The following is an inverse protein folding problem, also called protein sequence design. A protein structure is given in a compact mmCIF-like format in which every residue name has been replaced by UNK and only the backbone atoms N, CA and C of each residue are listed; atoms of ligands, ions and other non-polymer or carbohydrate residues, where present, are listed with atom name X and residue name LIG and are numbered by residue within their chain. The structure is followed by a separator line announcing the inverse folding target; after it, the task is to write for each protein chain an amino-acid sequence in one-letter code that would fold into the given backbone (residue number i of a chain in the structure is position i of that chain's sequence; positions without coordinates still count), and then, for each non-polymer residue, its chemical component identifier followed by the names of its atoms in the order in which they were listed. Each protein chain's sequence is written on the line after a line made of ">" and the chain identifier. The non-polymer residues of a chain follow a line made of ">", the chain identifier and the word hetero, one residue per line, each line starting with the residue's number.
data_IF_102012224963
#
_entry.id   IF_102012224963
#
_cell.length_a   1.000
_cell.length_b   1.000
_cell.length_c   1.000
_cell.angle_alpha   90.00
_cell.angle_beta   90.00
_cell.angle_gamma   90.00
#
_symmetry.space_group_name_H-M   'P 1'
#
loop_
_entity.id
_entity.type
_entity.pdbx_description
1 polymer ?
#
# COMPACT_ATOMS: atom_id res chain seq x y z
N UNK A 1 5.79 -15.62 -30.50
CA UNK A 1 6.43 -13.79 -30.42
C UNK A 1 5.25 -12.94 -30.83
N UNK A 2 3.93 -13.27 -31.60
CA UNK A 2 3.44 -12.27 -31.95
C UNK A 2 2.25 -12.11 -30.76
N UNK A 3 1.95 -13.39 -30.16
CA UNK A 3 0.88 -13.35 -28.81
C UNK A 3 1.22 -12.51 -27.65
N UNK A 4 3.05 -12.64 -27.51
CA UNK A 4 3.23 -11.85 -26.43
C UNK A 4 3.20 -10.51 -26.55
N UNK A 5 3.70 -10.10 -27.88
CA UNK A 5 3.50 -8.60 -27.99
C UNK A 5 2.08 -7.93 -27.83
N UNK A 6 1.44 -8.61 -28.14
CA UNK A 6 -0.57 -8.20 -28.06
C UNK A 6 -0.87 -8.38 -26.70
N UNK A 7 -0.49 -9.39 -25.74
CA UNK A 7 -0.57 -9.40 -24.36
C UNK A 7 0.24 -8.01 -23.31
N UNK A 8 1.34 -7.59 -23.82
CA UNK A 8 1.86 -6.53 -23.56
C UNK A 8 1.35 -5.14 -23.67
N UNK A 9 0.88 -4.84 -25.11
CA UNK A 9 0.03 -4.12 -25.50
C UNK A 9 -0.96 -3.59 -24.75
N UNK A 10 -1.71 -4.64 -24.28
CA UNK A 10 -3.44 -4.89 -23.50
C UNK A 10 -2.87 -4.47 -22.57
N UNK A 11 -1.57 -5.28 -21.74
CA UNK A 11 -1.74 -4.65 -20.27
C UNK A 11 -1.25 -3.51 -20.33
N UNK A 12 -0.21 -2.60 -21.06
CA UNK A 12 0.30 -1.36 -21.04
C UNK A 12 -1.21 -0.54 -21.27
N UNK A 13 -2.09 -0.51 -22.00
CA UNK A 13 -3.31 -0.28 -22.34
C UNK A 13 -4.06 0.22 -20.90
N UNK A 14 -4.18 -1.20 -20.22
CA UNK A 14 -5.34 -1.43 -18.98
C UNK A 14 -4.77 -0.59 -18.24
N UNK A 15 -3.43 -0.53 -18.00
CA UNK A 15 -2.40 0.19 -16.37
C UNK A 15 -3.14 1.53 -16.38
N UNK A 16 -2.80 2.18 -18.13
CA UNK A 16 -3.21 3.61 -18.56
C UNK A 16 -4.49 4.49 -18.22
N UNK A 17 -5.18 3.18 -18.45
CA UNK A 17 -6.64 3.54 -17.95
C UNK A 17 -7.10 3.77 -16.21
N UNK A 18 -6.20 2.93 -15.99
CA UNK A 18 -6.27 3.26 -14.74
C UNK A 18 -5.46 4.36 -13.15
N UNK A 19 -5.12 5.26 -14.24
CA UNK A 19 -3.91 6.13 -13.59
C UNK A 19 -2.75 5.78 -12.71
N UNK A 20 -2.28 4.60 -13.71
CA UNK A 20 -0.65 4.06 -13.40
C UNK A 20 -0.38 3.82 -14.54
N UNK A 21 0.59 4.44 -14.73
CA UNK A 21 1.76 4.77 -16.46
C UNK A 21 3.21 3.71 -16.11
N UNK A 22 4.26 3.46 -17.00
CA UNK A 22 5.69 3.47 -17.34
C UNK A 22 6.73 4.77 -16.08
N UNK A 23 5.78 5.60 -15.69
CA UNK A 23 6.73 6.09 -15.23
C UNK A 23 7.46 5.79 -13.47
N UNK A 24 8.68 6.22 -13.16
CA UNK A 24 9.44 6.00 -12.69
C UNK A 24 8.24 5.72 -10.92
N UNK A 25 8.60 4.57 -9.93
CA UNK A 25 8.32 4.57 -8.90
C UNK A 25 9.00 4.52 -7.94
N UNK A 26 9.10 5.64 -7.01
CA UNK A 26 10.19 6.26 -5.98
C UNK A 26 10.11 5.39 -4.90
N UNK A 27 11.16 5.20 -4.41
CA UNK A 27 11.53 3.64 -2.71
C UNK A 27 11.78 4.47 -2.58
N UNK A 28 12.15 5.67 -1.11
CA UNK A 28 13.03 5.70 -0.30
C UNK A 28 13.06 4.71 0.77
N UNK A 29 14.72 4.58 1.08
CA UNK A 29 15.23 3.70 1.91
C UNK A 29 16.08 4.49 2.65
N UNK A 30 15.80 3.83 3.88
CA UNK A 30 17.23 4.09 5.56
C UNK A 30 18.02 3.40 5.47
N UNK A 31 18.23 2.68 4.52
CA UNK A 31 19.13 0.58 4.56
C UNK A 31 19.01 0.22 5.90
N UNK A 32 17.53 0.42 6.37
CA UNK A 32 17.30 -1.17 7.33
C UNK A 32 16.70 -2.14 7.21
N UNK A 33 16.77 -3.40 7.94
CA UNK A 33 16.48 -4.75 7.70
C UNK A 33 14.90 -4.80 7.39
N UNK A 34 13.93 -3.58 7.59
CA UNK A 34 12.68 -3.74 7.73
C UNK A 34 11.84 -3.36 6.45
N UNK A 35 12.92 -2.63 5.44
CA UNK A 35 12.50 -2.43 4.36
C UNK A 35 12.41 -3.36 3.14
N UNK A 36 12.02 -4.04 3.60
CA UNK A 36 12.09 -5.64 2.53
C UNK A 36 11.06 -5.45 2.20
N UNK A 37 9.89 -5.35 2.53
CA UNK A 37 7.77 -5.21 2.36
C UNK A 37 7.93 -3.93 1.50
N UNK A 38 8.44 -3.06 1.87
CA UNK A 38 8.50 -2.06 0.62
C UNK A 38 9.25 -1.99 -0.66
N UNK A 39 10.53 -2.85 -0.82
CA UNK A 39 11.21 -3.57 -1.65
C UNK A 39 10.36 -4.29 -2.46
N UNK A 40 9.68 -4.85 -2.04
CA UNK A 40 9.08 -5.99 -2.62
C UNK A 40 7.97 -5.42 -2.99
N UNK A 41 6.75 -4.23 -2.83
CA UNK A 41 6.17 -3.57 -3.35
C UNK A 41 6.00 -2.65 -4.22
N UNK A 42 7.24 -1.99 -4.24
CA UNK A 42 7.88 -1.11 -4.77
C UNK A 42 8.17 -1.91 -6.20
N UNK A 43 9.05 -3.17 -6.55
CA UNK A 43 9.25 -3.81 -7.28
C UNK A 43 8.02 -4.35 -8.18
N UNK A 44 6.81 -5.16 -7.32
CA UNK A 44 5.97 -6.04 -7.71
C UNK A 44 5.19 -4.94 -8.58
N UNK A 45 5.13 -3.41 -8.40
CA UNK A 45 4.09 -2.27 -9.17
C UNK A 45 5.01 -1.87 -10.56
N UNK A 46 6.31 -1.79 -10.37
CA UNK A 46 7.28 -1.35 -11.45
C UNK A 46 6.95 -2.59 -12.63
N UNK A 47 7.09 -4.29 -11.57
CA UNK A 47 7.20 -4.91 -12.69
C UNK A 47 5.91 -4.63 -13.82
N UNK A 48 4.28 -4.53 -12.69
CA UNK A 48 3.57 -4.67 -13.69
C UNK A 48 3.11 -3.41 -14.48
N UNK A 49 3.58 -2.08 -14.07
CA UNK A 49 3.36 -1.49 -14.78
C UNK A 49 4.46 -0.90 -15.86
N UNK A 50 5.57 -1.82 -16.09
CA UNK A 50 6.22 -1.43 -16.71
C UNK A 50 7.83 -0.51 -16.94
N UNK A 51 7.56 0.19 -15.84
CA UNK A 51 8.40 1.14 -15.07
C UNK A 51 10.16 0.60 -14.46
N UNK A 52 10.70 1.50 -13.82
CA UNK A 52 11.69 1.24 -12.86
C UNK A 52 11.23 1.65 -11.52
N UNK A 53 12.42 1.58 -10.70
CA UNK A 53 12.12 1.79 -9.65
C UNK A 53 13.41 2.90 -9.02
N UNK A 54 13.13 4.14 -8.53
CA UNK A 54 14.06 4.70 -8.43
C UNK A 54 14.39 4.76 -7.01
N UNK A 55 15.15 4.26 -6.26
CA UNK A 55 15.75 4.31 -4.79
C UNK A 55 15.96 5.43 -4.45
N UNK A 56 15.33 6.01 -3.62
CA UNK A 56 16.08 7.15 -2.78
C UNK A 56 16.75 7.05 -1.40
N UNK A 57 18.32 7.34 -1.09
CA UNK A 57 18.44 7.27 -0.09
C UNK A 57 19.00 8.71 0.47
N UNK A 58 18.31 9.49 1.49
CA UNK A 58 18.76 10.64 2.14
C UNK A 58 19.88 10.35 3.24
N UNK A 59 21.12 10.71 3.00
CA UNK A 59 22.43 10.77 3.44
C UNK A 59 22.46 11.19 4.52
N UNK A 60 22.72 10.69 5.72
CA UNK A 60 22.67 10.81 7.27
C UNK A 60 23.65 11.04 8.01
N UNK A 61 23.55 11.02 9.04
CA UNK A 61 24.85 10.75 10.18
C UNK A 61 25.10 9.55 10.97
N UNK A 62 24.09 8.94 10.82
CA UNK A 62 23.83 7.65 10.99
C UNK A 62 24.56 5.91 10.36
N UNK A 63 24.45 6.46 8.76
CA UNK A 63 24.60 5.83 7.75
C UNK A 63 25.90 5.23 7.78
N UNK A 64 25.76 3.33 7.42
CA UNK A 64 27.03 2.92 7.83
C UNK A 64 27.12 2.02 6.45
N UNK A 65 28.44 1.84 5.91
CA UNK A 65 28.79 1.22 4.80
C UNK A 65 28.05 -0.49 4.59
N UNK A 66 28.47 -0.88 5.79
CA UNK A 66 27.71 -2.61 6.17
C UNK A 66 26.37 -2.51 5.75
N UNK A 67 25.60 -1.65 6.17
CA UNK A 67 24.25 -1.29 5.67
C UNK A 67 23.80 -0.92 4.80
N UNK A 68 24.72 0.18 4.01
CA UNK A 68 24.42 0.29 2.50
C UNK A 68 24.48 -0.95 1.61
N UNK A 69 25.42 -1.36 1.90
CA UNK A 69 25.94 -3.12 1.05
C UNK A 69 24.88 -4.01 1.11
N UNK A 70 24.14 -4.08 2.40
CA UNK A 70 23.49 -5.15 2.36
C UNK A 70 21.65 -4.90 2.35
N UNK A 71 21.28 -3.55 1.68
CA UNK A 71 19.86 -3.19 1.14
C UNK A 71 20.66 -3.11 -0.34
N UNK A 72 21.80 -2.72 -0.71
CA UNK A 72 22.49 -2.86 -2.15
C UNK A 72 22.17 -4.82 -2.68
N UNK A 73 22.59 -5.46 -2.09
CA UNK A 73 22.98 -6.89 -2.51
C UNK A 73 20.63 -7.23 -1.93
N UNK A 74 20.10 -6.38 -1.14
CA UNK A 74 18.63 -7.00 -1.32
C UNK A 74 18.15 -6.69 -2.62
N UNK A 75 18.13 -5.53 -3.02
CA UNK A 75 17.50 -4.65 -4.19
C UNK A 75 18.37 -5.23 -5.71
N UNK A 76 19.41 -6.13 -5.64
CA UNK A 76 19.79 -6.86 -6.83
C UNK A 76 19.32 -8.16 -6.68
N UNK A 77 18.84 -8.50 -5.94
CA UNK A 77 18.34 -10.15 -4.93
C UNK A 77 16.56 -9.55 -6.28
N UNK A 78 15.92 -8.67 -5.69
CA UNK A 78 14.47 -8.65 -5.86
C UNK A 78 14.44 -7.80 -7.15
N UNK A 79 15.66 -7.06 -7.85
CA UNK A 79 15.27 -6.71 -9.38
C UNK A 79 15.61 -7.51 -10.28
N UNK A 80 16.97 -8.41 -10.05
CA UNK A 80 16.75 -10.15 -11.06
C UNK A 80 15.73 -10.79 -10.75
N UNK A 81 14.89 -11.14 -9.74
CA UNK A 81 13.59 -11.57 -9.53
C UNK A 81 12.39 -10.80 -10.04
N UNK A 82 12.24 -10.12 -10.52
CA UNK A 82 11.36 -9.11 -10.58
C UNK A 82 11.46 -8.58 -12.16
N UNK A 83 12.81 -8.85 -12.52
CA UNK A 83 13.47 -8.19 -13.99
C UNK A 83 12.57 -6.80 -14.32
N UNK A 84 13.14 -6.34 -13.32
CA UNK A 84 12.91 -5.06 -13.05
C UNK A 84 14.32 -3.85 -13.00
N UNK A 85 14.32 -3.05 -13.72
CA UNK A 85 15.60 -2.21 -13.48
C UNK A 85 15.64 -1.08 -12.26
N UNK A 86 16.24 -0.76 -11.48
CA UNK A 86 16.37 -0.05 -10.47
C UNK A 86 17.99 1.04 -10.95
N UNK A 87 17.51 1.74 -10.07
CA UNK A 87 18.53 3.64 -9.84
C UNK A 87 18.58 3.98 -8.56
N UNK A 88 19.88 4.13 -8.05
CA UNK A 88 19.70 4.70 -7.18
C UNK A 88 20.62 5.91 -6.64
N UNK A 89 19.66 6.96 -6.09
CA UNK A 89 19.97 8.34 -6.04
C UNK A 89 20.17 8.48 -4.46
N UNK A 90 21.24 9.55 -4.29
CA UNK A 90 21.36 9.64 -2.31
C UNK A 90 21.21 11.37 -2.51
N UNK A 91 21.11 11.83 -1.29
CA UNK A 91 21.05 13.37 -1.24
C UNK A 91 22.42 13.75 -1.28
N UNK A 92 22.43 15.48 -2.02
CA UNK A 92 23.70 15.71 -2.09
C UNK A 92 24.08 16.19 -0.24
N UNK A 93 23.58 16.30 0.39
CA UNK A 93 23.67 16.87 1.79
C UNK A 93 23.65 15.76 3.25
N UNK A 94 24.74 15.35 3.76
CA UNK A 94 24.47 14.57 4.77
C UNK A 94 23.71 15.13 5.94
N UNK A 95 22.90 15.01 6.52
CA UNK A 95 21.49 15.92 7.78
C UNK A 95 21.58 14.79 8.66
N UNK A 96 21.51 15.13 9.68
CA UNK A 96 21.18 14.40 10.83
C UNK A 96 20.08 13.40 10.83
N UNK A 97 20.02 12.22 11.04
CA UNK A 97 19.11 11.14 10.92
C UNK A 97 17.60 11.40 11.66
N UNK A 98 17.69 12.60 12.84
CA UNK A 98 16.72 13.51 13.19
C UNK A 98 16.01 14.40 12.37
N UNK A 99 16.37 15.01 11.64
CA UNK A 99 16.08 15.93 10.63
C UNK A 99 14.89 15.41 9.78
N UNK A 100 13.56 15.20 10.49
CA UNK A 100 12.58 14.90 9.81
C UNK A 100 11.91 15.63 8.62
N UNK A 101 12.64 17.12 8.61
CA UNK A 101 11.76 18.35 8.21
C UNK A 101 12.43 17.73 6.78
N UNK A 102 13.82 17.90 6.65
CA UNK A 102 14.30 17.84 5.55
C UNK A 102 14.36 16.60 4.53
N UNK A 103 14.90 15.31 5.53
CA UNK A 103 14.53 13.99 5.11
C UNK A 103 13.10 13.89 4.01
N UNK A 104 11.83 14.23 4.71
CA UNK A 104 10.36 14.09 4.45
C UNK A 104 10.38 15.32 3.04
N UNK A 105 11.04 16.40 3.21
CA UNK A 105 10.70 17.06 1.86
C UNK A 105 11.82 16.61 0.53
N UNK A 106 12.76 16.41 1.25
CA UNK A 106 14.21 15.79 0.47
C UNK A 106 13.29 14.52 -0.75
N UNK A 107 12.54 13.70 -0.04
CA UNK A 107 11.99 12.67 -0.51
C UNK A 107 10.70 12.48 -1.88
N UNK A 108 9.91 13.81 -0.81
CA UNK A 108 8.96 14.60 -2.07
C UNK A 108 9.31 15.47 -2.93
N UNK A 109 10.10 15.95 -2.90
CA UNK A 109 11.12 16.43 -4.30
C UNK A 109 11.59 15.68 -5.18
N UNK A 110 12.24 14.90 -4.62
CA UNK A 110 12.85 13.79 -5.47
C UNK A 110 12.01 12.98 -6.32
N UNK A 111 10.72 12.81 -5.49
CA UNK A 111 9.27 12.15 -6.38
C UNK A 111 9.24 13.08 -7.39
N UNK A 112 8.74 14.49 -6.95
CA UNK A 112 8.37 15.62 -8.26
C UNK A 112 9.22 15.35 -9.40
N UNK A 113 10.67 15.52 -8.78
CA UNK A 113 11.63 15.93 -9.90
C UNK A 113 12.09 14.79 -10.74
N UNK A 114 11.89 13.35 -10.50
CA UNK A 114 11.53 12.38 -11.13
C UNK A 114 10.51 12.32 -12.20
N UNK A 115 9.74 12.93 -11.93
CA UNK A 115 8.22 12.39 -12.14
C UNK A 115 7.60 11.06 -11.73
N UNK A 116 7.64 10.67 -10.12
CA UNK A 116 7.40 9.87 -10.38
C UNK A 116 6.07 9.24 -9.73
N UNK A 117 5.61 8.40 -10.34
CA UNK A 117 3.64 8.15 -10.34
C UNK A 117 3.43 7.67 -8.67
N UNK A 118 4.25 7.43 -8.21
CA UNK A 118 4.24 6.89 -6.99
C UNK A 118 5.63 6.72 -5.91
N UNK A 119 5.13 7.20 -4.87
CA UNK A 119 6.04 6.87 -3.61
C UNK A 119 5.61 5.36 -2.68
N UNK A 120 6.47 4.88 -2.86
CA UNK A 120 6.30 3.72 -2.02
C UNK A 120 7.05 3.42 -0.81
N UNK A 121 7.27 3.26 0.34
CA UNK A 121 7.62 3.77 1.51
C UNK A 121 7.34 2.59 2.70
N UNK A 122 7.99 2.26 3.53
CA UNK A 122 8.23 1.79 4.76
C UNK A 122 7.37 2.99 6.12
N UNK A 123 6.49 2.39 6.76
CA UNK A 123 6.16 3.74 7.75
C UNK A 123 6.33 2.85 9.17
N UNK A 124 7.42 2.99 9.34
CA UNK A 124 8.74 2.19 10.77
C UNK A 124 7.42 3.17 11.88
N UNK A 125 7.00 2.21 12.25
CA UNK A 125 6.67 2.86 14.06
C UNK A 125 7.83 2.62 15.01
N UNK A 126 8.89 2.49 15.00
CA UNK A 126 9.67 2.72 16.72
C UNK A 126 8.73 3.39 17.66
N UNK A 127 8.64 2.04 18.85
CA UNK A 127 8.82 3.19 20.21
C UNK A 127 8.00 4.55 20.96
N UNK A 128 6.75 3.86 21.41
CA UNK A 128 6.53 5.02 22.86
C UNK A 128 6.66 6.17 23.15
N UNK A 129 7.61 6.94 22.53
CA UNK A 129 7.80 8.42 22.14
C UNK A 129 7.55 9.47 21.19
N UNK A 130 6.59 8.66 20.23
CA UNK A 130 6.46 9.28 19.18
C UNK A 130 5.65 9.77 18.70
N UNK A 131 4.19 10.18 19.97
CA UNK A 131 3.08 10.43 19.56
C UNK A 131 3.00 11.52 19.02
N UNK A 132 3.97 12.59 19.32
CA UNK A 132 4.40 13.78 19.07
C UNK A 132 5.21 14.19 17.82
N UNK A 133 5.91 13.54 17.63
CA UNK A 133 6.69 14.46 16.12
C UNK A 133 6.23 13.55 14.77
N UNK A 134 5.50 14.36 14.47
CA UNK A 134 5.19 13.81 12.57
C UNK A 134 6.13 12.93 11.90
N UNK A 135 6.18 11.72 11.49
CA UNK A 135 6.94 10.71 11.25
C UNK A 135 7.35 11.12 9.74
N UNK A 136 8.59 10.60 8.92
CA UNK A 136 9.17 10.87 7.76
C UNK A 136 7.45 10.39 6.87
N UNK A 137 6.75 9.53 7.11
CA UNK A 137 6.14 8.87 6.27
C UNK A 137 5.10 9.82 6.47
N UNK A 138 4.62 10.52 7.72
CA UNK A 138 3.24 11.69 7.40
C UNK A 138 3.55 12.49 6.83
N UNK A 139 4.63 12.87 7.17
CA UNK A 139 5.43 13.91 6.25
C UNK A 139 5.08 14.01 5.14
N UNK A 140 5.87 13.31 4.31
CA UNK A 140 5.75 12.64 3.36
C UNK A 140 4.11 12.91 1.98
N UNK A 141 3.87 11.87 3.03
CA UNK A 141 1.97 11.53 2.96
C UNK A 141 1.36 13.13 2.69
N UNK A 142 1.73 13.82 3.50
CA UNK A 142 1.19 15.33 3.36
C UNK A 142 1.38 16.11 2.23
N UNK A 143 3.11 16.22 1.75
CA UNK A 143 3.65 16.94 1.20
C UNK A 143 3.57 16.44 -0.61
N UNK A 144 3.59 15.13 -0.58
CA UNK A 144 4.01 14.38 -2.29
C UNK A 144 2.84 15.12 -3.09
N UNK A 145 2.73 15.33 -4.15
CA UNK A 145 2.15 15.73 -5.34
C UNK A 145 1.98 13.94 -5.71
N UNK A 146 1.89 12.72 -5.85
CA UNK A 146 1.56 12.09 -6.20
C UNK A 146 1.52 10.94 -5.40
N UNK A 147 0.54 9.85 -5.39
CA UNK A 147 0.09 8.80 -4.64
C UNK A 147 1.72 8.46 -3.75
N UNK A 148 0.47 7.93 -2.38
CA UNK A 148 2.12 7.81 -1.60
C UNK A 148 1.52 6.41 -0.50
N UNK A 149 2.30 5.12 -0.96
CA UNK A 149 1.98 4.05 -0.46
C UNK A 149 3.05 3.54 0.84
N UNK A 150 1.96 3.61 1.68
CA UNK A 150 2.50 2.99 3.26
C UNK A 150 2.47 1.26 3.19
N UNK A 151 3.58 0.88 3.17
CA UNK A 151 3.78 -0.78 3.83
C UNK A 151 4.54 -0.58 5.16
N UNK A 152 3.37 -1.35 5.95
CA UNK A 152 3.46 -1.53 7.67
C UNK A 152 3.29 -2.92 7.83
N UNK A 153 3.98 -3.42 9.11
CA UNK A 153 3.45 -4.51 9.56
C UNK A 153 3.89 -4.14 10.93
N UNK A 154 3.01 -4.76 11.88
CA UNK A 154 3.00 -4.86 13.19
C UNK A 154 3.54 -5.71 13.86
N UNK A 155 3.82 -7.26 13.04
CA UNK A 155 4.80 -8.28 13.51
C UNK A 155 5.92 -8.25 12.89
N UNK A 156 6.55 -8.82 13.55
CA UNK A 156 8.71 -9.13 13.23
C UNK A 156 8.59 -10.42 12.39
N UNK A 157 9.02 -9.85 11.12
CA UNK A 157 8.45 -11.22 10.10
C UNK A 157 7.70 -11.73 9.13
N UNK A 158 6.23 -10.60 9.85
CA UNK A 158 5.27 -10.60 8.53
C UNK A 158 6.59 -10.43 7.25
N UNK A 159 5.54 -10.82 6.03
CA UNK A 159 6.63 -10.62 4.96
C UNK A 159 5.32 -10.82 3.68
N UNK A 160 5.27 -9.58 2.92
CA UNK A 160 4.80 -9.74 1.50
C UNK A 160 4.94 -10.92 0.78
N UNK A 161 3.96 -12.12 0.38
CA UNK A 161 4.70 -13.66 0.35
C UNK A 161 4.70 -13.49 -1.60
N UNK A 162 5.25 -14.13 -1.99
CA UNK A 162 5.55 -14.30 -3.65
C UNK A 162 3.90 -14.61 -4.30
N UNK A 163 3.28 -15.39 -3.67
CA UNK A 163 2.17 -16.53 -4.18
C UNK A 163 1.14 -16.11 -3.04
N UNK A 164 0.68 -15.10 -2.38
CA UNK A 164 -0.57 -15.06 -1.76
C UNK A 164 -1.47 -15.66 -1.91
N UNK A 165 -2.36 -16.08 -1.25
CA UNK A 165 -3.50 -17.35 -0.96
C UNK A 165 -4.65 -15.74 -1.28
N UNK A 166 -4.94 -15.17 -0.44
CA UNK A 166 -5.79 -14.46 -0.34
C UNK A 166 -5.22 -12.85 0.02
N UNK A 167 -5.82 -11.64 -0.56
CA UNK A 167 -5.50 -10.73 0.14
C UNK A 167 -6.70 -9.81 -0.19
N UNK A 168 -7.18 -9.31 0.81
CA UNK A 168 -7.98 -8.37 1.32
C UNK A 168 -7.92 -6.82 1.20
N UNK A 169 -8.95 -6.56 0.37
CA UNK A 169 -8.91 -4.87 0.23
C UNK A 169 -10.42 -4.60 1.10
N UNK A 170 -9.80 -3.32 2.00
CA UNK A 170 -10.76 -2.82 3.37
C UNK A 170 -10.89 -1.68 2.80
N UNK A 171 -12.53 -1.34 3.01
CA UNK A 171 -13.18 -0.02 2.92
C UNK A 171 -13.67 0.32 3.90
N UNK A 172 -13.42 1.25 4.53
CA UNK A 172 -13.48 2.25 5.78
C UNK A 172 -14.72 3.43 5.34
N UNK A 173 -15.88 3.33 6.33
CA UNK A 173 -16.95 4.70 5.91
C UNK A 173 -17.35 4.87 4.56
N UNK A 174 -17.57 5.90 4.24
CA UNK A 174 -18.26 6.39 2.54
C UNK A 174 -16.95 6.06 1.47
N UNK A 175 -15.47 5.98 1.65
CA UNK A 175 -14.88 6.13 0.39
C UNK A 175 -14.21 5.10 -0.06
N UNK A 176 -14.97 5.12 -1.05
CA UNK A 176 -14.66 3.89 -2.27
C UNK A 176 -13.40 4.16 -2.94
N UNK A 177 -12.25 3.94 -2.48
CA UNK A 177 -10.63 3.79 -3.71
C UNK A 177 -10.91 2.43 -4.87
N UNK A 178 -10.78 3.15 -5.63
CA UNK A 178 -10.42 2.61 -6.93
C UNK A 178 -8.85 1.78 -6.81
N UNK A 179 -8.19 2.64 -6.53
CA UNK A 179 -6.43 2.22 -6.43
C UNK A 179 -6.63 1.15 -5.70
N UNK A 180 -7.03 0.87 -4.74
CA UNK A 180 -7.32 -0.37 -3.38
C UNK A 180 -7.41 -1.78 -4.51
N UNK A 181 -8.71 -1.86 -5.16
CA UNK A 181 -8.60 -2.56 -6.11
C UNK A 181 -7.86 -3.01 -7.18
N UNK A 182 -7.46 -1.59 -7.98
CA UNK A 182 -6.35 -1.71 -8.94
C UNK A 182 -5.02 -2.41 -8.24
N UNK A 183 -4.49 -2.26 -7.09
CA UNK A 183 -3.03 -2.40 -6.66
C UNK A 183 -3.41 -3.93 -6.04
N UNK A 184 -4.72 -4.50 -5.82
CA UNK A 184 -4.67 -5.80 -5.38
C UNK A 184 -4.90 -7.11 -6.28
N UNK A 185 -5.32 -6.01 -7.53
CA UNK A 185 -5.31 -6.82 -9.58
C UNK A 185 -3.68 -6.77 -9.57
N UNK A 186 -2.87 -5.67 -9.45
CA UNK A 186 -1.76 -5.50 -9.82
C UNK A 186 -0.65 -6.42 -8.56
N UNK A 187 -1.19 -6.80 -7.90
CA UNK A 187 -0.22 -7.69 -6.93
C UNK A 187 -0.62 -9.32 -7.14
N UNK A 188 -1.75 -9.26 -7.20
CA UNK A 188 -2.46 -11.07 -8.03
C UNK A 188 -1.28 -11.41 -9.38
N UNK A 189 -1.08 -10.12 -10.25
CA UNK A 189 -0.71 -10.34 -11.56
C UNK A 189 0.67 -10.60 -11.22
N UNK A 190 1.50 -9.72 -11.12
CA UNK A 190 2.55 -9.50 -10.97
C UNK A 190 3.30 -10.43 -10.03
N UNK A 191 2.87 -11.13 -8.86
CA UNK A 191 3.29 -12.03 -8.37
C UNK A 191 2.59 -13.54 -8.77
N UNK A 192 2.00 -13.30 -10.29
CA UNK A 192 2.11 -14.96 -10.84
C UNK A 192 1.18 -15.81 -10.03
N UNK A 193 0.64 -15.13 -8.85
CA UNK A 193 -0.60 -15.34 -8.12
C UNK A 193 -2.31 -15.87 -8.53
N UNK A 194 -2.39 -16.58 -9.87
CA UNK A 194 -3.67 -16.98 -10.48
C UNK A 194 -4.55 -17.37 -9.84
N UNK A 195 -4.42 -18.31 -8.82
CA UNK A 195 -5.75 -18.68 -7.30
C UNK A 195 -5.52 -18.01 -6.30
N UNK A 196 -5.01 -16.63 -6.77
CA UNK A 196 -5.52 -15.60 -5.56
C UNK A 196 -6.64 -15.39 -5.21
N UNK A 197 -7.41 -15.54 -4.03
CA UNK A 197 -8.63 -14.79 -3.81
C UNK A 197 -8.60 -13.37 -3.22
N UNK A 198 -9.66 -12.97 -3.78
CA UNK A 198 -9.33 -11.16 -3.97
C UNK A 198 -11.09 -11.38 -2.57
N UNK A 199 -10.76 -10.89 -1.65
CA UNK A 199 -12.27 -10.17 -1.27
C UNK A 199 -12.17 -8.49 -0.73
N UNK A 200 -13.55 -8.24 -1.19
CA UNK A 200 -13.35 -6.61 -0.90
C UNK A 200 -14.04 -6.54 0.03
N UNK A 201 -13.61 -6.04 1.51
CA UNK A 201 -14.33 -5.88 2.58
C UNK A 201 -14.98 -4.40 2.59
N UNK A 202 -16.14 -3.85 3.09
CA UNK A 202 -16.90 -2.81 3.25
C UNK A 202 -17.06 -3.05 4.82
N UNK A 203 -16.54 -1.77 5.56
CA UNK A 203 -16.62 -1.99 7.00
C UNK A 203 -17.55 -1.10 7.66
N UNK A 204 -18.49 -1.99 8.40
CA UNK A 204 -19.94 -1.23 8.60
C UNK A 204 -20.09 -1.34 10.33
N UNK A 205 -19.99 0.07 10.98
CA UNK A 205 -19.20 0.26 12.21
C UNK A 205 -20.96 0.59 12.63
N UNK A 206 -20.84 -0.57 13.89
CA UNK A 206 -22.67 -0.81 14.83
C UNK A 206 -22.09 0.13 15.99
N UNK A 207 -23.05 1.35 16.25
CA UNK A 207 -23.36 1.14 17.84
C UNK A 207 -23.04 0.02 19.22
N UNK A 208 -22.94 0.14 20.06
CA UNK A 208 -22.38 -0.84 21.05
C UNK A 208 -23.61 -1.75 21.34
N UNK A 209 -25.09 -0.97 21.54
CA UNK A 209 -25.98 -1.58 21.91
C UNK A 209 -26.99 -2.17 20.40
N UNK A 210 -26.69 -2.31 19.00
CA UNK A 210 -27.02 -2.83 18.39
C UNK A 210 -26.67 -4.57 17.90
N UNK A 211 -27.97 -4.61 18.07
CA UNK A 211 -27.17 -6.54 17.72
C UNK A 211 -27.25 -6.66 16.37
N UNK A 212 -26.15 -7.56 16.14
CA UNK A 212 -25.35 -8.17 14.54
C UNK A 212 -26.31 -8.27 13.99
N UNK A 213 -27.00 -9.64 14.65
CA UNK A 213 -27.99 -10.26 13.68
C UNK A 213 -29.10 -10.01 13.56
N UNK A 214 -29.16 -8.67 14.14
CA UNK A 214 -30.72 -7.95 13.69
C UNK A 214 -30.63 -7.21 12.35
N UNK A 215 -29.03 -6.42 12.22
CA UNK A 215 -28.73 -5.61 11.52
C UNK A 215 -28.34 -6.62 10.27
N UNK A 216 -27.81 -7.94 10.36
CA UNK A 216 -27.88 -8.44 9.12
C UNK A 216 -28.97 -9.37 8.28
N UNK A 217 -30.19 -8.97 9.21
CA UNK A 217 -31.60 -9.27 8.58
C UNK A 217 -32.21 -8.30 8.02
N UNK A 218 -31.67 -7.36 8.10
CA UNK A 218 -32.30 -5.80 7.89
C UNK A 218 -32.29 -5.64 6.41
N UNK A 219 -33.41 -4.92 5.97
CA UNK A 219 -33.28 -4.57 4.39
C UNK A 219 -32.23 -3.51 4.07
N UNK A 220 -31.99 -2.96 5.24
CA UNK A 220 -30.99 -1.53 4.97
C UNK A 220 -29.52 -2.24 4.56
N UNK A 221 -29.16 -3.23 6.01
CA UNK A 221 -28.24 -4.39 5.33
C UNK A 221 -28.38 -4.75 4.07
N UNK A 222 -29.30 -5.21 3.51
CA UNK A 222 -29.15 -6.29 2.33
C UNK A 222 -29.32 -5.15 0.88
N UNK A 223 -29.78 -3.69 1.14
CA UNK A 223 -29.45 -3.04 0.39
C UNK A 223 -27.82 -2.37 0.22
N UNK A 224 -27.49 -2.14 1.90
CA UNK A 224 -25.90 -1.71 1.66
C UNK A 224 -24.98 -2.98 0.99
N UNK A 225 -25.76 -4.11 1.15
CA UNK A 225 -24.50 -5.93 0.39
C UNK A 225 -24.80 -5.14 -1.04
N UNK A 226 -25.96 -5.04 -1.51
CA UNK A 226 -25.78 -4.71 -2.88
C UNK A 226 -25.38 -3.69 -3.76
N UNK A 227 -25.24 -2.79 -3.17
CA UNK A 227 -24.84 -1.69 -3.15
C UNK A 227 -23.29 -1.70 -3.48
N UNK A 228 -22.64 -2.33 -2.32
CA UNK A 228 -21.49 -2.41 -2.55
C UNK A 228 -21.36 -3.68 -3.43
N UNK A 229 -21.65 -4.43 -3.77
CA UNK A 229 -21.27 -5.75 -4.92
C UNK A 229 -21.33 -4.62 -6.14
N UNK A 230 -22.38 -3.98 -6.44
CA UNK A 230 -22.13 -3.32 -7.83
C UNK A 230 -20.98 -2.69 -7.72
N UNK A 231 -20.86 -1.55 -7.01
CA UNK A 231 -19.44 -0.60 -7.10
C UNK A 231 -18.23 -1.66 -7.07
N UNK A 232 -18.23 -2.42 -6.49
CA UNK A 232 -17.21 -3.43 -6.63
C UNK A 232 -16.81 -4.56 -7.97
N UNK A 233 -18.31 -5.00 -8.35
CA UNK A 233 -18.63 -5.25 -9.82
C UNK A 233 -18.16 -4.07 -11.02
N UNK A 234 -18.90 -2.82 -10.86
CA UNK A 234 -18.12 -2.06 -11.63
C UNK A 234 -17.23 -1.72 -11.97
N UNK A 235 -16.51 -1.55 -11.20
CA UNK A 235 -14.57 -1.26 -10.84
C UNK A 235 -13.75 -2.14 -11.21
N UNK A 236 -13.90 -3.56 -11.10
CA UNK A 236 -13.64 -4.64 -11.47
C UNK A 236 -13.84 -4.69 -12.84
N UNK A 237 -14.73 -4.86 -13.50
CA UNK A 237 -15.15 -4.54 -14.80
C UNK A 237 -13.71 -4.58 -16.04
N UNK A 238 -13.62 -3.91 -15.60
CA UNK A 238 -12.07 -3.53 -16.76
C UNK A 238 -10.77 -4.70 -15.93
N UNK A 239 -11.14 -4.59 -14.63
CA UNK A 239 -9.34 -5.56 -14.38
C UNK A 239 -9.10 -7.02 -14.17
N UNK A 240 -10.01 -7.52 -14.64
CA UNK A 240 -9.87 -9.07 -14.86
C UNK A 240 -9.68 -10.10 -14.21
N UNK A 241 -10.03 -9.49 -12.93
CA UNK A 241 -9.52 -10.35 -11.59
C UNK A 241 -11.38 -10.24 -11.12
N UNK A 242 -11.51 -11.52 -10.40
CA UNK A 242 -12.90 -11.18 -9.80
C UNK A 242 -12.88 -11.03 -8.10
N UNK A 243 -13.51 -10.10 -7.64
CA UNK A 243 -13.36 -10.24 -6.01
C UNK A 243 -14.72 -10.51 -5.61
N UNK A 244 -14.25 -11.08 -4.21
CA UNK A 244 -16.03 -11.19 -3.12
C UNK A 244 -15.98 -10.45 -2.44
N UNK A 245 -16.97 -9.49 -2.88
CA UNK A 245 -17.77 -8.32 -1.74
C UNK A 245 -18.52 -9.16 -0.55
N UNK A 246 -17.75 -8.40 0.66
CA UNK A 246 -18.39 -8.24 1.63
C UNK A 246 -18.75 -7.64 2.98
N UNK A 247 -19.73 -7.43 3.50
CA UNK A 247 -20.37 -6.35 4.70
C UNK A 247 -19.00 -6.95 5.92
N UNK A 248 -18.81 -6.38 6.18
CA UNK A 248 -18.73 -6.46 7.58
C UNK A 248 -18.47 -5.32 8.96
N UNK A 249 -19.90 -6.09 9.72
CA UNK A 249 -20.79 -5.63 10.85
C UNK A 249 -19.78 -5.53 11.77
N UNK A 250 -19.09 -4.04 12.16
CA UNK A 250 -18.14 -4.23 13.64
C UNK A 250 -18.62 -3.03 14.63
N UNK A 251 -17.87 -3.71 15.42
CA UNK A 251 -17.89 -2.46 17.01
C UNK A 251 -16.68 -2.08 17.19
N UNK A 252 -15.38 -2.42 17.50
CA UNK A 252 -14.04 -2.55 17.17
C UNK A 252 -13.61 -2.91 16.30
N UNK A 253 -13.72 -1.78 15.05
CA UNK A 253 -12.96 -1.84 13.57
C UNK A 253 -11.42 -2.19 13.46
N UNK A 254 -10.50 -1.90 14.15
CA UNK A 254 -9.46 -2.56 14.51
C UNK A 254 -9.35 -4.02 14.89
N UNK A 255 -9.84 -4.35 16.33
CA UNK A 255 -10.47 -5.86 16.35
C UNK A 255 -10.65 -6.66 15.54
N UNK A 256 -11.92 -6.05 15.11
CA UNK A 256 -12.95 -6.88 14.17
C UNK A 256 -12.49 -7.21 13.08
N UNK A 257 -11.79 -6.29 12.34
CA UNK A 257 -10.92 -6.56 10.82
C UNK A 257 -10.09 -7.38 10.90
N UNK A 258 -9.18 -6.66 12.29
CA UNK A 258 -7.82 -8.39 12.06
C UNK A 258 -8.34 -9.53 12.17
N UNK A 259 -9.13 -10.02 13.39
CA UNK A 259 -9.63 -11.23 13.79
C UNK A 259 -10.24 -11.58 12.21
N UNK A 260 -11.22 -11.16 11.76
CA UNK A 260 -11.72 -11.21 10.23
C UNK A 260 -10.85 -11.79 8.99
N UNK A 261 -9.51 -10.98 9.54
CA UNK A 261 -8.31 -10.92 7.93
C UNK A 261 -7.40 -12.34 9.00
N UNK A 262 -7.47 -12.67 9.82
CA UNK A 262 -6.85 -13.71 10.27
C UNK A 262 -7.94 -15.02 10.40
N UNK A 263 -8.95 -15.17 10.38
CA UNK A 263 -10.33 -16.17 10.51
C UNK A 263 -9.94 -16.73 8.87
N UNK A 264 -10.15 -15.72 7.89
CA UNK A 264 -10.00 -16.15 6.37
C UNK A 264 -9.21 -16.35 6.09
N UNK A 265 -7.67 -16.16 6.57
CA UNK A 265 -6.26 -16.54 6.51
C UNK A 265 -5.65 -15.31 5.03
N UNK A 266 -5.98 -14.52 5.50
CA UNK A 266 -5.58 -13.30 4.83
C UNK A 266 -4.28 -12.76 4.95
N UNK A 267 -3.31 -12.93 3.54
CA UNK A 267 -1.69 -12.58 4.05
C UNK A 267 -1.23 -11.43 3.32
N UNK A 268 -2.25 -10.25 2.95
CA UNK A 268 -1.97 -8.75 2.73
C UNK A 268 -3.38 -8.35 2.53
N UNK A 269 -3.03 -6.80 3.41
CA UNK A 269 -4.50 -5.66 3.74
C UNK A 269 -4.24 -5.41 2.72
N UNK A 270 -4.99 -4.24 1.60
CA UNK A 270 -4.72 -3.31 1.21
C UNK A 270 -5.95 -2.36 1.57
N UNK A 271 -5.57 -1.42 1.79
CA UNK A 271 -6.66 0.18 2.11
C UNK A 271 -6.44 1.28 1.42
N UNK A 272 -7.24 2.13 1.84
CA UNK A 272 -6.81 3.76 1.12
C UNK A 272 -7.21 4.52 2.59
N UNK A 273 -6.41 5.45 2.67
CA UNK A 273 -6.38 6.54 3.42
C UNK A 273 -6.69 8.07 2.83
N UNK A 274 -8.09 8.80 3.40
CA UNK A 274 -7.38 10.31 2.93
C UNK A 274 -6.37 10.87 3.38
N UNK A 275 -6.00 11.61 2.42
CA UNK A 275 -4.55 12.57 2.37
C UNK A 275 -5.19 13.32 4.12
N UNK A 276 -3.88 12.86 4.40
CA UNK A 276 -3.78 13.78 5.98
C UNK A 276 -4.04 15.44 6.20
N UNK A 277 -4.90 15.82 6.32
CA UNK A 277 -4.86 17.08 6.89
C UNK A 277 -3.06 17.66 7.43
N UNK A 278 -3.27 19.30 7.27
CA UNK A 278 -2.23 19.68 7.64
C UNK A 278 -1.45 19.56 8.80
N UNK A 279 -2.02 19.02 10.07
CA UNK A 279 -1.26 18.51 10.97
C UNK A 279 -1.87 17.33 11.53
N UNK A 280 -2.45 16.20 11.16
CA UNK A 280 -2.82 15.05 11.22
C UNK A 280 -1.95 13.78 10.82
N UNK A 281 -1.95 12.49 11.35
CA UNK A 281 -1.48 11.35 11.14
C UNK A 281 -1.50 11.18 9.63
N UNK A 282 -1.03 10.47 9.23
CA UNK A 282 -1.31 10.07 7.48
C UNK A 282 -2.35 8.25 7.77
N UNK A 283 -2.51 8.47 9.06
CA UNK A 283 -3.60 6.96 9.34
C UNK A 283 -4.38 7.55 10.68
N UNK A 284 -6.07 7.08 9.79
CA UNK A 284 -6.92 7.49 11.20
C UNK A 284 -6.32 6.60 12.31
N UNK A 285 -7.41 6.56 13.29
CA UNK A 285 -7.41 5.95 14.45
C UNK A 285 -8.06 4.22 14.51
N UNK A 286 -8.61 3.99 13.08
CA UNK A 286 -9.15 3.09 12.66
C UNK A 286 -8.32 2.08 11.58
N UNK A 287 -7.80 2.68 10.64
CA UNK A 287 -6.97 2.58 9.49
C UNK A 287 -5.61 1.86 10.59
N UNK A 288 -5.40 2.72 11.79
CA UNK A 288 -3.71 2.06 12.25
C UNK A 288 -4.31 1.42 13.41
N UNK A 289 -5.58 0.98 14.12
CA UNK A 289 -5.82 0.08 14.84
C UNK A 289 -5.95 -1.56 13.93
N UNK A 290 -6.05 -1.49 12.65
CA UNK A 290 -6.42 -2.33 12.37
C UNK A 290 -5.19 -3.27 11.78
N UNK A 291 -3.76 -2.37 11.27
CA UNK A 291 -2.61 -2.50 11.44
C UNK A 291 -1.77 -3.32 12.49
N UNK A 292 -2.36 -2.47 13.07
CA UNK A 292 -1.22 -2.83 14.37
C UNK A 292 -1.97 -4.15 15.63
N UNK A 293 -3.03 -4.31 14.79
CA UNK A 293 -3.64 -5.87 15.33
C UNK A 293 -3.86 -6.76 14.25
N UNK A 294 -3.55 -6.62 12.84
CA UNK A 294 -3.33 -7.15 12.10
C UNK A 294 -2.68 -8.42 12.39
N UNK A 295 -2.09 -9.56 11.28
CA UNK A 295 -1.13 -10.73 11.73
C UNK A 295 -0.19 -10.53 10.07
N UNK A 296 -0.70 -9.84 9.15
CA UNK A 296 -0.22 -9.69 8.11
C UNK A 296 0.50 -7.79 7.74
N UNK A 297 0.86 -8.17 6.42
CA UNK A 297 1.29 -6.74 5.76
C UNK A 297 -0.09 -6.38 5.81
N UNK A 298 0.15 -4.79 5.96
CA UNK A 298 -0.69 -3.78 5.39
C UNK A 298 -0.04 -2.92 4.22
N UNK A 299 -0.91 -2.65 3.01
CA UNK A 299 -0.45 -1.58 2.01
C UNK A 299 -1.35 -0.16 2.30
N UNK A 300 -0.81 0.76 2.49
CA UNK A 300 -2.31 1.99 2.81
C UNK A 300 -2.07 3.10 1.62
N UNK A 301 -2.77 2.95 0.86
CA UNK A 301 -3.28 4.25 -0.70
C UNK A 301 -3.35 5.39 -0.21
N UNK A 302 -2.96 6.65 -0.13
CA UNK A 302 -3.21 7.79 -0.20
C UNK A 302 -2.98 8.57 -1.36
N UNK A 303 -3.90 9.24 -1.92
CA UNK A 303 -3.81 9.75 -3.18
C UNK A 303 -3.19 11.34 -2.70
N UNK A 304 -2.74 11.87 -3.98
CA UNK A 304 -2.14 12.74 -4.70
C UNK A 304 -2.65 14.08 -4.00
N UNK A 305 -2.19 15.35 -3.91
CA UNK A 305 -2.51 16.84 -3.44
C UNK A 305 -4.22 16.92 -3.79
N UNK A 306 -4.06 16.78 -5.13
CA UNK A 306 -5.45 17.42 -6.19
C UNK A 306 -6.45 15.79 -6.77
N UNK A 307 -6.59 15.23 -6.30
CA UNK A 307 -7.50 14.33 -6.46
C UNK A 307 -8.75 14.47 -6.27
#
# INVERSE_FOLDING_TARGET
>A
MFEQKVGEVEKTKKVVEWGWDSSPILLPLAYEPREENAIIAAFTIAEYCGSKVLVYHVRNDADTEVAREKALKLLDEHAKMFKVNYEVRESSKVVSADNVAYISKSIAEAAKEAGCQAIVMSAHRETFLRELLGRISDRVARKANTKVILVESAFKGARITRQPRKIMVVVLEKQFYIDTLILAAIFTSSLSAPNCELIAVNVLKLPEATPVDAVERSEVFRAIEREFAYKVASAIASLGRLFTPRILPVRDVGRDVANFASDEGVELIIMGSDKPGRLGPALTKDEYAIVKKAGCVALIVIPPKNS
#
